data_IF_869503919034
#
_entry.id   IF_869503919034
#
_cell.length_a   1.000
_cell.length_b   1.000
_cell.length_c   1.000
_cell.angle_alpha   90.00
_cell.angle_beta   90.00
_cell.angle_gamma   90.00
#
_symmetry.space_group_name_H-M   'P 1'
#
loop_
_entity.id
_entity.type
_entity.pdbx_description
1 polymer ?
#
# COMPACT_ATOMS: atom_id res chain seq x y z
N UNK A 1 -17.70 21.04 39.87
CA UNK A 1 -17.35 19.92 38.90
C UNK A 1 -16.99 20.61 37.60
N UNK A 2 -15.85 20.79 37.28
CA UNK A 2 -15.16 21.66 36.34
C UNK A 2 -15.13 20.88 35.07
N UNK A 3 -15.76 21.48 33.83
CA UNK A 3 -16.15 20.52 32.99
C UNK A 3 -14.67 20.40 32.06
N UNK A 4 -14.84 19.24 31.63
CA UNK A 4 -13.57 18.42 31.00
C UNK A 4 -13.39 18.27 29.78
N UNK A 5 -12.36 19.06 29.65
CA UNK A 5 -11.51 20.05 28.37
C UNK A 5 -11.57 18.68 27.17
N UNK A 6 -12.88 18.92 25.86
CA UNK A 6 -12.77 17.55 24.95
C UNK A 6 -11.58 17.93 23.74
N UNK A 7 -11.04 16.79 23.71
CA UNK A 7 -9.98 16.78 22.90
C UNK A 7 -9.84 17.65 21.39
N UNK A 8 -9.31 18.58 20.89
CA UNK A 8 -8.82 19.10 20.28
C UNK A 8 -8.74 18.77 18.82
N UNK A 9 -10.05 19.55 17.71
CA UNK A 9 -10.52 18.68 16.25
C UNK A 9 -8.87 19.36 15.99
N UNK A 10 -8.40 17.75 15.26
CA UNK A 10 -6.78 17.79 14.96
C UNK A 10 -6.03 16.42 15.66
N UNK A 11 -6.12 16.23 16.66
CA UNK A 11 -5.06 14.69 17.56
C UNK A 11 -5.59 13.69 16.46
N UNK A 12 -5.59 13.74 15.46
CA UNK A 12 -4.98 12.29 13.95
C UNK A 12 -3.92 12.31 13.50
N UNK A 13 -3.28 11.58 12.84
CA UNK A 13 -2.60 11.25 11.61
C UNK A 13 -3.38 12.51 10.75
N UNK A 14 -2.09 13.16 10.26
CA UNK A 14 -2.59 14.24 8.90
C UNK A 14 -2.97 13.15 7.74
N UNK A 15 -4.12 13.25 6.69
CA UNK A 15 -4.11 12.16 6.67
C UNK A 15 -3.29 12.23 5.09
N UNK A 16 -3.13 11.01 4.08
CA UNK A 16 -2.32 10.87 2.98
C UNK A 16 -2.36 11.43 1.75
N UNK A 17 -1.32 11.73 1.16
CA UNK A 17 -1.91 12.84 0.05
C UNK A 17 -2.22 11.67 -0.52
N UNK A 18 -3.34 12.03 -1.77
CA UNK A 18 -3.88 10.79 -2.93
C UNK A 18 -2.50 10.06 -3.34
N UNK A 19 -1.49 10.90 -3.52
CA UNK A 19 -0.60 10.39 -4.68
C UNK A 19 -0.06 9.19 -3.67
N UNK A 20 -0.03 9.34 -2.21
CA UNK A 20 0.51 8.28 -1.06
C UNK A 20 -0.25 7.24 -0.62
N UNK A 21 -1.43 6.85 -1.57
CA UNK A 21 -2.50 6.11 -1.08
C UNK A 21 -2.45 4.93 -2.03
N UNK A 22 -1.85 3.74 -1.22
CA UNK A 22 -1.67 2.23 -2.06
C UNK A 22 -2.92 2.56 -3.08
N UNK A 23 -3.51 1.70 -3.97
CA UNK A 23 -4.23 1.65 -4.51
C UNK A 23 -4.78 -0.03 -4.28
N UNK A 24 -5.55 -0.54 -3.68
CA UNK A 24 -6.41 -1.92 -3.99
C UNK A 24 -6.69 -2.58 -5.10
N UNK A 25 -5.82 -3.11 -5.72
CA UNK A 25 -5.99 -4.35 -7.08
C UNK A 25 -6.12 -5.68 -6.72
N UNK A 26 -6.92 -5.83 -7.34
CA UNK A 26 -7.42 -7.74 -7.74
C UNK A 26 -7.06 -8.07 -9.06
N UNK A 27 -6.01 -9.01 -8.75
CA UNK A 27 -5.22 -9.84 -10.11
C UNK A 27 -5.94 -11.29 -9.91
N UNK A 28 -6.25 -11.68 -11.27
CA UNK A 28 -6.28 -13.11 -11.40
C UNK A 28 -4.90 -13.75 -11.90
N UNK A 29 -4.64 -15.09 -11.60
CA UNK A 29 -3.76 -15.70 -11.47
C UNK A 29 -3.78 -17.25 -11.85
N UNK A 30 -3.39 -17.61 -12.79
CA UNK A 30 -3.36 -19.26 -12.72
C UNK A 30 -2.86 -19.59 -11.46
N UNK A 31 -2.81 -21.30 -11.03
CA UNK A 31 -2.40 -21.59 -9.54
C UNK A 31 -0.68 -21.63 -9.71
N UNK A 32 -0.58 -22.17 -10.89
CA UNK A 32 0.69 -22.20 -11.23
C UNK A 32 1.72 -20.74 -11.39
N UNK A 33 0.78 -19.55 -11.70
CA UNK A 33 1.30 -18.09 -11.76
C UNK A 33 1.88 -17.62 -10.30
N UNK A 34 0.27 -18.37 -9.31
CA UNK A 34 0.01 -17.49 -7.90
C UNK A 34 1.15 -18.05 -7.18
N UNK A 35 1.16 -19.40 -7.35
CA UNK A 35 2.51 -20.25 -6.59
C UNK A 35 3.81 -19.64 -7.11
N UNK A 36 4.00 -19.27 -8.56
CA UNK A 36 5.71 -18.38 -8.73
C UNK A 36 5.62 -16.70 -7.89
N UNK A 37 4.51 -16.34 -7.97
CA UNK A 37 4.40 -14.95 -7.58
C UNK A 37 4.75 -14.91 -5.91
N UNK A 38 4.72 -16.21 -5.57
CA UNK A 38 4.61 -16.13 -3.83
C UNK A 38 6.40 -16.35 -3.28
N UNK A 39 6.89 -17.17 -4.42
CA UNK A 39 7.79 -18.22 -4.32
C UNK A 39 8.64 -16.92 -4.80
N UNK A 40 8.57 -16.22 -5.63
CA UNK A 40 9.34 -14.68 -6.14
C UNK A 40 9.39 -13.31 -5.01
N UNK A 41 8.48 -13.92 -3.84
CA UNK A 41 8.71 -12.79 -3.15
C UNK A 41 7.18 -11.97 -2.88
N UNK A 42 6.64 -12.22 -3.88
CA UNK A 42 4.62 -11.47 -3.84
C UNK A 42 4.93 -10.05 -4.23
N UNK A 43 4.28 -9.62 -3.77
CA UNK A 43 4.30 -7.47 -3.74
C UNK A 43 5.33 -6.97 -3.48
N UNK A 44 6.29 -7.47 -3.19
CA UNK A 44 7.55 -6.94 -3.10
C UNK A 44 8.15 -7.35 -4.04
N UNK A 45 8.40 -8.34 -4.70
CA UNK A 45 8.94 -8.47 -6.22
C UNK A 45 8.30 -7.96 -7.13
N UNK A 46 6.54 -7.84 -6.72
CA UNK A 46 6.15 -7.25 -7.87
C UNK A 46 6.66 -5.30 -7.82
N UNK A 47 6.55 -4.98 -6.73
CA UNK A 47 6.82 -3.49 -6.45
C UNK A 47 8.83 -3.05 -7.12
N UNK A 48 9.43 -4.05 -7.12
CA UNK A 48 10.69 -4.24 -7.69
C UNK A 48 11.00 -4.24 -9.64
N UNK A 49 9.21 -5.29 -10.01
CA UNK A 49 9.49 -5.14 -11.32
C UNK A 49 9.12 -3.77 -11.92
N UNK A 50 7.94 -3.24 -11.31
CA UNK A 50 7.38 -1.78 -11.32
C UNK A 50 8.54 -0.76 -11.57
N UNK A 51 9.12 -0.92 -10.41
CA UNK A 51 10.58 0.16 -10.01
C UNK A 51 11.86 0.28 -11.50
N UNK A 52 11.97 -1.45 -11.80
CA UNK A 52 12.48 -1.67 -13.08
C UNK A 52 12.03 -0.91 -14.11
N UNK A 53 10.93 -1.10 -14.37
CA UNK A 53 10.47 -1.04 -15.99
C UNK A 53 9.84 0.84 -15.97
N UNK A 54 9.69 1.46 -14.71
CA UNK A 54 10.24 2.89 -14.59
C UNK A 54 11.19 3.51 -15.24
N UNK A 55 12.53 2.71 -14.57
CA UNK A 55 13.78 3.53 -14.44
C UNK A 55 14.46 3.05 -15.62
N UNK A 56 13.90 2.02 -16.38
CA UNK A 56 14.50 1.24 -18.10
C UNK A 56 15.74 0.91 -17.97
N UNK A 57 16.14 0.13 -17.62
CA UNK A 57 16.78 -0.96 -18.16
C UNK A 57 17.24 -1.20 -19.67
#
# INVERSE_FOLDING_TARGET
MEPKKTRAKGAGRKPLQPEDRAKSMSIRLTAAQHKKFLELGGIVWLRQQIDKAENGD
#
